data_IF_817918309972
#
_entry.id   IF_817918309972
#
_cell.length_a   1.000
_cell.length_b   1.000
_cell.length_c   1.000
_cell.angle_alpha   90.00
_cell.angle_beta   90.00
_cell.angle_gamma   90.00
#
_symmetry.space_group_name_H-M   'P 1'
#
loop_
_entity.id
_entity.type
_entity.pdbx_description
1 polymer ?
#
# COMPACT_ATOMS: atom_id res chain seq x y z
N UNK A 1 27.16 7.03 -1.45
CA UNK A 1 27.29 5.65 -1.78
C UNK A 1 28.56 5.30 -1.77
N UNK A 2 28.96 3.58 -1.45
CA UNK A 2 30.11 3.21 -0.23
C UNK A 2 29.92 2.11 -1.65
N UNK A 3 31.24 1.64 -2.23
CA UNK A 3 31.03 0.18 -2.64
C UNK A 3 31.75 -0.64 -2.10
N UNK A 4 30.77 -1.88 -1.62
CA UNK A 4 30.86 -2.77 -0.82
C UNK A 4 32.48 -3.12 -0.52
N UNK A 5 32.58 -3.64 0.73
CA UNK A 5 34.32 -4.04 0.27
C UNK A 5 34.39 -5.50 0.41
N UNK A 6 32.67 -6.20 0.71
CA UNK A 6 33.04 -7.89 0.56
C UNK A 6 32.24 -7.77 -0.54
N UNK A 7 31.87 -9.53 -0.84
CA UNK A 7 31.13 -10.09 -1.73
C UNK A 7 29.94 -10.03 -1.58
N UNK A 8 29.00 -9.56 -2.05
CA UNK A 8 26.95 -9.14 -1.45
C UNK A 8 26.69 -10.55 -2.32
N UNK A 9 25.84 -10.98 -1.38
CA UNK A 9 25.06 -12.62 -1.87
C UNK A 9 24.21 -11.76 -2.55
N UNK A 10 24.15 -12.49 -4.32
CA UNK A 10 22.92 -12.20 -5.26
C UNK A 10 22.37 -13.41 -6.13
N UNK A 11 21.32 -13.13 -5.90
CA UNK A 11 20.50 -13.84 -7.12
C UNK A 11 20.59 -14.25 -8.06
N UNK A 12 20.61 -15.83 -8.53
CA UNK A 12 20.83 -15.76 -9.64
C UNK A 12 19.51 -15.79 -10.91
N UNK A 13 19.52 -14.94 -11.95
CA UNK A 13 18.09 -14.72 -13.08
C UNK A 13 17.91 -15.23 -13.82
N UNK A 14 17.06 -16.47 -14.04
CA UNK A 14 16.85 -16.83 -15.46
C UNK A 14 15.87 -16.38 -16.22
N UNK A 15 16.01 -15.91 -17.18
CA UNK A 15 15.06 -15.36 -18.16
C UNK A 15 14.67 -16.30 -19.59
N UNK A 16 13.38 -17.12 -19.93
CA UNK A 16 13.85 -17.38 -21.01
C UNK A 16 11.95 -17.33 -22.06
N UNK A 17 12.96 -17.41 -23.58
CA UNK A 17 11.33 -17.15 -24.67
C UNK A 17 11.43 -17.85 -25.71
N UNK A 18 10.60 -18.64 -26.06
CA UNK A 18 10.90 -19.12 -27.22
C UNK A 18 10.19 -18.75 -28.27
N UNK A 19 11.14 -18.55 -29.76
CA UNK A 19 10.72 -17.98 -30.87
C UNK A 19 9.72 -18.93 -32.02
N UNK A 20 8.62 -19.03 -32.36
CA UNK A 20 7.94 -19.95 -33.15
C UNK A 20 8.64 -19.67 -34.82
N UNK A 21 8.58 -20.89 -35.82
CA UNK A 21 8.89 -20.25 -36.97
C UNK A 21 8.23 -19.28 -37.50
N UNK A 22 7.52 -18.54 -37.50
CA UNK A 22 6.47 -17.43 -38.05
C UNK A 22 6.98 -16.19 -37.47
N UNK A 23 7.78 -16.02 -36.62
CA UNK A 23 8.43 -14.87 -35.96
C UNK A 23 7.19 -14.64 -34.16
N UNK A 24 6.35 -15.72 -34.04
CA UNK A 24 5.74 -15.59 -32.90
C UNK A 24 6.66 -16.12 -31.39
N UNK A 25 6.43 -15.06 -30.38
CA UNK A 25 6.83 -15.54 -29.24
C UNK A 25 5.83 -15.91 -28.08
N UNK A 26 6.54 -16.55 -27.31
CA UNK A 26 6.28 -16.87 -26.35
C UNK A 26 5.94 -15.85 -25.10
N UNK A 27 4.99 -16.01 -23.95
CA UNK A 27 5.34 -14.97 -22.98
C UNK A 27 6.85 -15.58 -22.53
N UNK A 28 7.58 -14.66 -21.09
CA UNK A 28 8.92 -14.44 -21.18
C UNK A 28 8.62 -15.40 -19.18
N UNK A 29 9.46 -16.42 -19.38
CA UNK A 29 9.28 -17.19 -18.08
C UNK A 29 10.67 -16.74 -17.28
N UNK A 30 10.23 -16.46 -16.16
CA UNK A 30 11.39 -16.00 -15.10
C UNK A 30 11.42 -16.93 -13.73
N UNK A 31 13.17 -17.23 -13.48
CA UNK A 31 12.67 -17.56 -12.57
C UNK A 31 14.38 -16.94 -12.15
N UNK A 32 14.25 -17.25 -10.18
CA UNK A 32 15.55 -16.78 -9.37
C UNK A 32 15.56 -17.59 -8.77
N UNK A 33 16.50 -17.75 -8.33
CA UNK A 33 17.52 -19.22 -7.74
C UNK A 33 18.74 -18.10 -6.49
N UNK A 34 18.59 -18.72 -5.10
CA UNK A 34 19.54 -18.28 -4.37
C UNK A 34 20.61 -19.76 -4.28
N UNK A 35 21.48 -19.58 -4.34
CA UNK A 35 22.66 -20.61 -3.89
C UNK A 35 23.47 -20.43 -3.25
N UNK A 36 23.66 -21.22 -1.90
CA UNK A 36 24.74 -20.81 -0.61
C UNK A 36 24.47 -21.88 0.17
N UNK A 37 25.79 -22.64 0.29
CA UNK A 37 25.33 -23.48 1.46
C UNK A 37 24.90 -23.51 2.48
N UNK A 38 24.63 -22.28 3.08
CA UNK A 38 23.89 -22.48 4.11
C UNK A 38 22.04 -21.42 4.02
N UNK A 39 21.88 -21.51 3.01
CA UNK A 39 20.47 -20.84 2.44
C UNK A 39 19.67 -20.90 3.58
N UNK A 40 19.10 -21.95 4.12
CA UNK A 40 18.31 -22.23 4.88
C UNK A 40 18.78 -21.25 6.12
N UNK A 41 19.90 -20.87 6.58
CA UNK A 41 20.19 -19.92 7.77
C UNK A 41 20.72 -18.99 7.46
N UNK A 42 20.66 -18.26 6.36
CA UNK A 42 20.82 -16.95 5.48
C UNK A 42 19.97 -15.76 5.85
N UNK A 43 18.14 -16.34 5.82
CA UNK A 43 17.33 -15.35 5.95
C UNK A 43 16.72 -16.19 6.59
N UNK A 44 15.82 -15.41 7.67
CA UNK A 44 14.84 -15.47 8.93
C UNK A 44 13.27 -15.09 8.06
N UNK A 45 13.54 -14.24 7.50
CA UNK A 45 12.66 -13.51 7.00
C UNK A 45 11.86 -14.05 5.51
N UNK A 46 10.54 -14.08 5.00
CA UNK A 46 10.62 -14.86 3.28
C UNK A 46 11.49 -13.44 2.72
N UNK A 47 12.03 -13.92 1.40
CA UNK A 47 12.24 -12.84 0.01
C UNK A 47 11.55 -13.10 -1.00
N UNK A 48 11.68 -11.41 -1.05
CA UNK A 48 11.07 -11.59 -2.59
C UNK A 48 11.86 -11.16 -3.22
N UNK A 49 11.97 -11.80 -4.33
CA UNK A 49 12.79 -11.36 -5.94
C UNK A 49 11.84 -10.73 -6.71
N UNK A 50 12.23 -9.82 -7.07
CA UNK A 50 11.58 -8.26 -8.23
C UNK A 50 12.05 -8.45 -9.72
N UNK A 51 12.00 -9.15 -10.62
CA UNK A 51 12.68 -8.77 -11.94
C UNK A 51 11.96 -8.40 -12.90
N UNK A 52 12.93 -7.08 -13.68
CA UNK A 52 12.15 -6.52 -14.43
C UNK A 52 13.21 -6.10 -15.40
N UNK A 53 12.43 -5.43 -16.20
CA UNK A 53 13.95 -4.73 -17.49
C UNK A 53 15.04 -3.55 -16.65
N UNK A 54 15.94 -3.40 -16.84
CA UNK A 54 16.45 -2.10 -15.78
C UNK A 54 15.95 -0.84 -16.77
N UNK A 55 15.83 -0.90 -17.50
CA UNK A 55 15.24 0.64 -18.12
C UNK A 55 13.57 0.88 -17.32
N UNK A 56 13.04 0.05 -16.89
CA UNK A 56 12.07 0.38 -15.97
C UNK A 56 12.03 1.27 -14.67
N UNK A 57 13.14 0.60 -14.46
CA UNK A 57 13.93 1.71 -12.99
C UNK A 57 14.87 2.25 -13.52
N UNK A 58 15.57 2.50 -14.52
CA UNK A 58 16.85 3.35 -14.49
C UNK A 58 17.02 4.11 -15.53
N UNK A 59 16.19 4.36 -16.53
CA UNK A 59 16.22 4.82 -17.57
C UNK A 59 15.89 6.04 -17.23
N UNK A 60 16.78 7.08 -18.01
CA UNK A 60 16.21 8.31 -17.89
C UNK A 60 14.95 8.95 -17.76
N UNK A 61 14.09 8.85 -18.82
CA UNK A 61 12.92 9.06 -19.65
C UNK A 61 11.89 8.70 -18.97
N UNK A 62 11.93 7.03 -18.42
CA UNK A 62 11.09 6.35 -18.06
C UNK A 62 11.34 5.33 -17.15
N UNK A 63 12.51 5.41 -16.56
CA UNK A 63 12.55 4.47 -14.92
C UNK A 63 11.56 5.29 -13.77
N UNK A 64 11.39 4.81 -13.48
CA UNK A 64 10.37 5.00 -11.93
C UNK A 64 11.26 4.96 -10.82
N UNK A 65 12.71 4.79 -11.04
CA UNK A 65 13.06 5.12 -9.86
C UNK A 65 14.26 6.32 -10.10
N UNK A 66 14.01 7.12 -11.10
CA UNK A 66 14.96 7.86 -11.64
C UNK A 66 14.13 9.70 -11.12
N UNK A 67 15.11 10.53 -10.97
CA UNK A 67 14.61 11.88 -11.20
C UNK A 67 13.94 12.22 -12.78
N UNK A 68 14.95 12.28 -13.16
CA UNK A 68 14.62 11.88 -15.02
C UNK A 68 14.13 12.90 -15.61
N UNK A 69 13.79 12.68 -16.59
CA UNK A 69 13.30 14.03 -17.48
C UNK A 69 12.28 15.00 -16.95
N UNK A 70 11.42 14.68 -15.69
CA UNK A 70 10.36 14.88 -15.48
C UNK A 70 10.74 15.67 -14.64
N UNK A 71 11.78 16.02 -13.52
CA UNK A 71 12.77 16.59 -12.82
C UNK A 71 13.31 17.66 -13.60
N UNK A 72 14.06 17.49 -14.58
CA UNK A 72 15.09 18.41 -15.47
C UNK A 72 14.13 19.37 -15.89
N UNK A 73 13.10 19.08 -16.81
CA UNK A 73 11.36 19.99 -17.60
C UNK A 73 11.12 20.90 -16.07
N UNK A 74 11.04 20.41 -14.84
CA UNK A 74 10.80 20.79 -14.04
C UNK A 74 11.23 21.95 -13.74
N UNK A 75 12.94 21.96 -13.27
CA UNK A 75 13.64 22.37 -13.27
C UNK A 75 13.99 23.62 -13.53
N UNK A 76 13.94 23.34 -14.70
CA UNK A 76 14.27 24.12 -16.46
C UNK A 76 12.77 25.32 -16.26
N UNK A 77 11.63 25.08 -16.03
CA UNK A 77 10.39 26.06 -15.59
C UNK A 77 10.70 26.62 -14.28
N UNK A 78 11.63 26.24 -13.07
CA UNK A 78 10.92 26.62 -12.26
C UNK A 78 12.68 27.20 -11.88
N UNK A 79 13.47 28.10 -12.18
CA UNK A 79 14.94 28.29 -11.79
C UNK A 79 14.58 28.71 -10.13
N UNK A 80 15.76 28.34 -9.82
CA UNK A 80 16.00 28.77 -8.62
C UNK A 80 15.03 28.54 -7.11
N UNK A 81 14.67 27.32 -7.56
CA UNK A 81 13.64 26.69 -6.38
C UNK A 81 14.43 25.55 -5.94
N UNK A 82 13.93 25.59 -4.68
CA UNK A 82 14.22 24.27 -4.11
C UNK A 82 14.09 23.27 -3.99
N UNK A 83 14.76 22.14 -4.34
CA UNK A 83 14.67 21.05 -4.41
C UNK A 83 14.60 20.54 -3.07
N UNK A 84 13.50 19.71 -2.96
CA UNK A 84 12.92 18.27 -1.95
C UNK A 84 12.37 17.01 -2.41
N UNK A 85 11.77 16.13 -1.20
CA UNK A 85 11.07 15.50 -1.36
C UNK A 85 9.76 15.22 -2.42
N UNK A 86 9.08 16.72 -2.73
CA UNK A 86 8.14 16.94 -3.10
C UNK A 86 8.06 17.29 -4.60
N UNK A 87 9.64 17.89 -4.72
CA UNK A 87 10.08 18.25 -5.78
C UNK A 87 9.47 17.15 -7.18
N UNK A 88 8.65 17.54 -8.23
CA UNK A 88 8.62 16.61 -9.64
C UNK A 88 9.87 15.64 -9.68
N UNK A 89 9.90 14.12 -10.00
CA UNK A 89 10.33 13.53 -10.67
C UNK A 89 9.35 12.39 -11.32
N UNK A 90 10.49 11.56 -12.12
CA UNK A 90 9.88 9.95 -12.89
C UNK A 90 9.13 9.77 -11.54
N UNK A 91 10.21 9.33 -11.05
CA UNK A 91 9.47 8.63 -9.16
C UNK A 91 8.60 8.80 -8.61
N UNK A 92 7.85 10.29 -8.82
CA UNK A 92 6.80 10.56 -7.96
C UNK A 92 5.33 10.81 -9.10
N UNK A 93 5.39 10.10 -10.54
CA UNK A 93 4.54 10.05 -11.64
C UNK A 93 3.52 8.98 -11.27
N UNK A 94 1.87 9.23 -11.72
CA UNK A 94 1.33 8.35 -11.24
C UNK A 94 0.58 7.87 -12.96
N UNK A 95 -0.73 7.01 -12.25
CA UNK A 95 -1.20 6.94 -14.07
C UNK A 95 -0.60 4.62 -14.37
N UNK A 96 -1.39 4.42 -15.23
CA UNK A 96 -1.09 3.67 -15.88
C UNK A 96 0.33 3.49 -17.09
N UNK A 97 0.91 4.70 -17.39
CA UNK A 97 1.59 4.92 -18.26
C UNK A 97 2.89 4.77 -17.47
N UNK A 98 2.64 5.23 -16.02
CA UNK A 98 3.91 4.73 -15.25
C UNK A 98 4.03 3.74 -14.51
N UNK A 99 3.29 2.78 -14.98
CA UNK A 99 3.75 1.41 -14.30
C UNK A 99 4.43 0.22 -15.38
N UNK A 100 5.25 -0.01 -14.50
CA UNK A 100 6.02 -1.04 -15.37
C UNK A 100 6.03 -2.41 -14.74
N UNK A 101 6.19 -3.59 -15.95
CA UNK A 101 6.03 -4.96 -16.03
C UNK A 101 7.07 -5.42 -15.30
N UNK A 102 7.11 -6.20 -14.23
CA UNK A 102 7.55 -7.11 -13.57
C UNK A 102 7.14 -8.67 -13.42
N UNK A 103 8.05 -9.48 -12.72
CA UNK A 103 7.92 -10.64 -12.22
C UNK A 103 8.14 -10.51 -10.78
N UNK A 104 7.15 -10.53 -10.05
CA UNK A 104 7.51 -11.07 -8.12
C UNK A 104 7.81 -12.22 -8.20
N UNK A 105 8.31 -13.10 -7.72
CA UNK A 105 8.87 -14.43 -6.78
C UNK A 105 8.55 -14.00 -5.56
N UNK A 106 8.09 -14.74 -4.50
CA UNK A 106 8.03 -14.93 -3.23
C UNK A 106 8.34 -15.98 -2.60
N UNK A 107 9.15 -16.30 -1.93
CA UNK A 107 9.97 -17.50 -1.18
C UNK A 107 9.64 -16.86 0.10
N UNK A 108 9.41 -18.48 0.63
CA UNK A 108 8.99 -18.38 2.43
C UNK A 108 10.61 -18.38 3.09
N UNK A 109 10.85 -18.54 4.32
CA UNK A 109 12.01 -18.37 4.86
C UNK A 109 12.71 -19.76 5.22
N UNK A 110 12.44 -21.06 4.55
CA UNK A 110 12.21 -22.34 4.19
C UNK A 110 13.01 -22.81 3.13
N UNK A 111 12.90 -21.44 2.13
CA UNK A 111 13.13 -21.58 1.12
C UNK A 111 12.34 -22.18 -0.35
N UNK A 112 11.17 -22.60 -0.03
CA UNK A 112 10.05 -22.62 -0.53
C UNK A 112 9.22 -21.46 -1.59
N UNK A 113 8.89 -21.79 -2.66
CA UNK A 113 8.11 -21.10 -3.54
C UNK A 113 6.62 -20.69 -2.84
N UNK A 114 6.45 -19.60 -2.14
CA UNK A 114 4.87 -19.62 -2.48
C UNK A 114 4.67 -19.40 -3.82
N UNK A 115 4.54 -18.22 -4.18
CA UNK A 115 3.82 -17.77 -5.49
C UNK A 115 5.04 -17.32 -6.47
N UNK A 116 4.88 -17.59 -7.76
CA UNK A 116 5.47 -16.10 -8.87
C UNK A 116 4.75 -15.79 -9.75
N UNK A 117 4.46 -14.63 -9.94
CA UNK A 117 3.13 -14.29 -11.07
C UNK A 117 4.12 -12.63 -11.61
N UNK A 118 3.55 -12.53 -13.01
CA UNK A 118 3.73 -11.36 -13.48
C UNK A 118 3.13 -10.17 -13.04
N UNK A 119 3.50 -9.07 -12.95
CA UNK A 119 2.64 -7.85 -12.29
C UNK A 119 3.04 -6.68 -12.98
N UNK A 120 2.46 -5.51 -12.41
CA UNK A 120 2.68 -4.12 -12.76
C UNK A 120 3.21 -3.36 -11.27
N UNK A 121 4.66 -2.93 -11.00
CA UNK A 121 5.45 -1.82 -10.25
C UNK A 121 5.06 -0.89 -10.56
N UNK A 122 4.92 0.16 -9.32
CA UNK A 122 5.36 1.30 -10.09
C UNK A 122 5.87 1.57 -8.24
N UNK A 123 6.63 3.09 -8.04
CA UNK A 123 6.72 4.17 -6.56
C UNK A 123 4.98 3.93 -5.70
N UNK A 124 5.13 4.60 -5.03
CA UNK A 124 3.89 4.78 -3.94
C UNK A 124 4.31 5.76 -2.76
N UNK A 125 3.22 6.75 -2.05
CA UNK A 125 3.77 7.30 -0.87
C UNK A 125 4.07 8.83 -1.27
N UNK A 126 4.02 9.56 -0.42
CA UNK A 126 4.67 10.54 -0.73
C UNK A 126 5.91 11.13 -0.82
N UNK A 127 6.55 12.02 -0.18
CA UNK A 127 7.79 12.24 0.45
C UNK A 127 9.01 10.91 0.18
N UNK A 128 8.45 10.00 1.02
CA UNK A 128 9.39 8.50 0.52
C UNK A 128 9.34 8.41 -0.69
N UNK A 129 9.01 8.55 -2.43
CA UNK A 129 9.41 8.26 -3.39
C UNK A 129 10.58 9.27 -3.46
N UNK A 130 10.74 9.89 -3.55
CA UNK A 130 12.39 10.60 -3.24
C UNK A 130 13.66 9.86 -2.62
N UNK A 131 13.36 9.36 -1.34
CA UNK A 131 14.63 8.61 -1.11
C UNK A 131 14.99 7.24 -1.64
N UNK A 132 16.44 7.02 -1.75
CA UNK A 132 17.16 6.07 -2.49
C UNK A 132 16.57 4.90 -2.02
N UNK A 133 15.91 4.20 -1.16
CA UNK A 133 15.22 3.11 -0.66
C UNK A 133 13.73 3.41 -0.93
N UNK A 134 13.65 3.08 -1.87
CA UNK A 134 11.83 3.61 -2.39
C UNK A 134 10.95 2.71 -2.21
N UNK A 135 9.74 3.02 -1.53
CA UNK A 135 8.53 1.82 -1.85
C UNK A 135 7.68 1.81 -2.68
N UNK A 136 7.94 0.39 -3.04
CA UNK A 136 6.96 -0.15 -4.31
C UNK A 136 5.61 -0.91 -4.09
N UNK A 137 4.49 -0.30 -4.93
CA UNK A 137 3.78 -0.86 -5.02
C UNK A 137 3.73 -2.11 -6.43
N UNK A 138 3.17 -3.70 -6.02
CA UNK A 138 2.87 -4.55 -7.07
C UNK A 138 1.72 -4.74 -7.38
N UNK A 139 0.98 -5.07 -8.45
CA UNK A 139 -0.73 -4.69 -9.02
C UNK A 139 -0.34 -5.74 -9.29
N UNK A 140 -1.51 -7.07 -9.19
CA UNK A 140 -1.66 -7.92 -9.83
C UNK A 140 -3.10 -7.55 -11.01
N UNK A 141 -2.24 -7.45 -12.29
CA UNK A 141 -3.52 -7.14 -13.62
C UNK A 141 -3.52 -8.32 -14.71
N UNK A 142 -4.57 -8.60 -15.50
CA UNK A 142 -4.57 -9.33 -16.57
C UNK A 142 -3.66 -8.77 -17.48
N UNK A 143 -3.34 -7.41 -17.94
CA UNK A 143 -2.36 -7.11 -19.00
C UNK A 143 -1.05 -7.75 -18.64
N UNK A 144 -0.89 -8.45 -17.34
CA UNK A 144 0.84 -8.32 -17.15
C UNK A 144 0.90 -10.46 -17.20
N UNK A 145 -0.32 -10.79 -16.64
CA UNK A 145 -0.48 -12.03 -16.54
C UNK A 145 -1.77 -12.51 -16.65
N UNK A 146 -1.90 -13.82 -16.23
CA UNK A 146 -3.12 -14.26 -16.35
C UNK A 146 -4.22 -14.28 -14.92
N UNK A 147 -3.81 -13.58 -13.95
CA UNK A 147 -4.32 -13.34 -13.02
C UNK A 147 -4.53 -11.62 -12.68
N UNK A 148 -5.76 -11.42 -12.14
CA UNK A 148 -5.97 -9.85 -11.79
C UNK A 148 -5.63 -9.71 -10.33
N UNK A 149 -5.48 -10.74 -9.24
CA UNK A 149 -5.27 -11.17 -7.82
C UNK A 149 -4.05 -11.90 -7.50
N UNK A 150 -3.47 -11.76 -6.45
CA UNK A 150 -2.11 -12.36 -6.03
C UNK A 150 -3.26 -13.43 -5.10
N UNK A 151 -3.18 -14.47 -4.88
CA UNK A 151 -3.44 -15.59 -4.46
C UNK A 151 -2.66 -16.58 -3.86
N UNK A 152 -2.28 -16.02 -2.43
CA UNK A 152 -1.61 -16.56 -1.76
C UNK A 152 -1.30 -15.96 -0.13
N UNK A 153 -1.29 -16.92 1.08
CA UNK A 153 -1.76 -16.21 2.22
C UNK A 153 -0.17 -15.76 2.46
N UNK A 154 -0.36 -14.58 1.92
CA UNK A 154 1.02 -13.37 2.55
C UNK A 154 1.57 -13.29 3.96
N UNK A 155 0.57 -12.84 4.34
CA UNK A 155 0.10 -12.09 6.08
C UNK A 155 -0.45 -13.99 7.05
N UNK A 156 0.49 -14.29 7.66
CA UNK A 156 0.23 -15.94 8.26
C UNK A 156 -0.81 -15.04 9.20
N UNK A 157 -1.68 -16.02 9.31
CA UNK A 157 -2.97 -16.11 10.69
C UNK A 157 -3.89 -15.08 10.25
N UNK A 158 -3.47 -14.21 9.08
CA UNK A 158 -4.91 -12.65 8.86
C UNK A 158 -6.01 -13.58 8.27
N UNK A 159 -6.78 -12.51 8.68
CA UNK A 159 -8.15 -13.05 8.63
C UNK A 159 -9.22 -12.20 8.45
N UNK A 160 -10.42 -12.29 7.53
CA UNK A 160 -11.29 -11.24 6.97
C UNK A 160 -11.22 -10.29 8.23
N UNK A 161 -11.74 -8.89 8.42
CA UNK A 161 -12.34 -8.45 9.26
C UNK A 161 -13.61 -8.52 9.49
N UNK A 162 -14.37 -8.96 8.52
CA UNK A 162 -15.82 -9.05 8.18
C UNK A 162 -16.18 -10.45 8.48
N UNK A 163 -15.34 -11.19 8.44
CA UNK A 163 -15.70 -12.47 9.07
C UNK A 163 -14.28 -13.49 9.51
N UNK A 164 -14.08 -13.48 10.59
CA UNK A 164 -12.59 -13.96 10.76
C UNK A 164 -12.42 -15.18 11.21
N UNK A 165 -13.62 -16.38 10.77
CA UNK A 165 -13.16 -17.48 10.24
C UNK A 165 -12.98 -17.44 8.92
N UNK A 166 -12.50 -17.05 8.13
CA UNK A 166 -11.88 -17.00 6.52
C UNK A 166 -10.40 -16.40 6.85
N UNK A 167 -9.27 -16.88 6.50
CA UNK A 167 -8.56 -16.42 5.91
C UNK A 167 -8.39 -15.50 5.29
N UNK A 168 -7.57 -14.32 5.02
CA UNK A 168 -7.23 -13.71 3.92
C UNK A 168 -6.15 -14.08 3.26
N UNK A 169 -6.68 -14.37 1.84
CA UNK A 169 -5.44 -15.18 0.76
C UNK A 169 -5.51 -14.29 -0.48
N UNK A 170 -5.93 -13.05 -0.65
CA UNK A 170 -6.56 -12.89 -1.89
C UNK A 170 -6.14 -10.98 -2.13
N UNK A 171 -5.25 -10.79 -2.63
CA UNK A 171 -5.01 -9.19 -2.86
C UNK A 171 -4.78 -8.79 -4.22
N UNK A 172 -5.27 -7.68 -4.72
CA UNK A 172 -5.15 -6.77 -5.67
C UNK A 172 -4.09 -6.25 -6.21
N UNK A 173 -3.19 -5.95 -4.91
CA UNK A 173 -1.95 -5.61 -4.83
C UNK A 173 -1.19 -5.77 -3.38
N UNK A 174 -0.29 -5.56 -3.48
CA UNK A 174 0.67 -5.52 -1.80
C UNK A 174 1.49 -4.06 -2.33
N UNK A 175 1.56 -3.27 -0.88
CA UNK A 175 2.70 -2.45 -0.80
C UNK A 175 3.93 -3.03 -0.23
N UNK A 176 5.54 -2.63 -1.14
CA UNK A 176 6.69 -3.16 -0.51
C UNK A 176 7.00 -1.32 0.03
N UNK A 177 6.82 -1.60 1.15
CA UNK A 177 6.71 -0.27 2.03
C UNK A 177 8.53 -0.33 2.79
N UNK A 178 8.86 1.03 2.30
CA UNK A 178 10.47 1.50 2.84
C UNK A 178 10.52 1.74 4.17
N UNK A 179 9.82 1.48 4.97
CA UNK A 179 9.39 2.20 6.44
C UNK A 179 9.48 3.91 6.46
N UNK A 180 8.90 4.51 4.95
CA UNK A 180 8.53 5.88 5.24
C UNK A 180 9.80 6.92 6.10
N UNK A 181 9.24 7.54 6.91
CA UNK A 181 9.99 8.93 8.03
C UNK A 181 11.28 7.80 8.69
N UNK A 182 10.80 6.23 8.92
CA UNK A 182 11.45 5.75 10.02
C UNK A 182 12.78 4.72 8.89
N UNK A 183 12.80 5.13 7.97
CA UNK A 183 13.43 4.46 7.31
C UNK A 183 15.29 3.92 7.78
N UNK A 184 15.69 5.23 8.51
CA UNK A 184 17.16 5.39 8.51
C UNK A 184 16.91 5.21 10.32
N UNK A 185 15.90 4.87 10.80
CA UNK A 185 15.50 4.25 12.60
C UNK A 185 15.30 2.85 12.61
N UNK A 186 14.06 2.33 12.66
CA UNK A 186 13.58 0.89 13.45
C UNK A 186 13.34 0.10 12.10
N UNK A 187 12.99 0.89 11.06
CA UNK A 187 12.29 0.56 10.27
C UNK A 187 10.94 -0.32 10.05
N UNK A 188 10.22 -0.30 11.14
CA UNK A 188 9.26 -1.13 12.13
C UNK A 188 8.26 -0.30 12.77
N UNK A 189 8.85 0.97 13.16
CA UNK A 189 7.50 1.59 13.85
C UNK A 189 5.51 1.76 13.09
N UNK A 190 5.66 2.00 12.04
CA UNK A 190 4.24 1.90 11.38
C UNK A 190 3.84 0.70 11.81
N UNK A 191 4.71 -0.52 11.81
CA UNK A 191 4.16 -1.77 11.56
C UNK A 191 3.84 -2.61 13.21
N UNK A 192 4.78 -1.72 14.08
CA UNK A 192 4.57 -2.09 15.19
C UNK A 192 3.21 -1.40 16.07
N UNK A 193 3.65 0.03 15.59
CA UNK A 193 1.91 0.60 15.80
C UNK A 193 0.82 0.26 15.86
N UNK A 194 0.51 0.18 14.65
CA UNK A 194 -1.05 -0.74 13.95
C UNK A 194 -0.98 -1.89 14.50
N UNK A 195 0.03 -3.10 15.03
CA UNK A 195 0.18 -4.17 15.85
C UNK A 195 -0.67 -3.90 16.97
N UNK A 196 -0.37 -2.97 17.44
CA UNK A 196 -0.54 -2.98 19.06
C UNK A 196 -2.07 -2.54 19.37
N UNK A 197 -3.33 -1.66 17.74
CA UNK A 197 -4.88 -2.24 18.17
C UNK A 197 -4.97 -3.03 17.27
N UNK A 198 -4.25 -4.00 16.71
CA UNK A 198 -5.40 -5.14 16.06
C UNK A 198 -6.10 -5.33 16.68
N UNK A 199 -7.38 -5.70 15.82
CA UNK A 199 -8.60 -6.38 16.97
C UNK A 199 -9.16 -5.62 18.02
N UNK A 200 -8.88 -4.40 17.71
CA UNK A 200 -9.61 -3.12 18.97
C UNK A 200 -10.73 -2.56 18.02
N UNK A 201 -11.28 -3.18 16.47
CA UNK A 201 -12.13 -2.84 16.35
C UNK A 201 -11.45 -0.92 15.19
N UNK A 202 -10.43 -0.89 14.74
CA UNK A 202 -9.68 -0.16 13.79
C UNK A 202 -9.06 -1.16 12.63
N UNK A 203 -9.53 -0.57 11.22
CA UNK A 203 -8.36 -1.21 10.24
C UNK A 203 -7.24 -0.80 10.52
N UNK A 204 -6.50 -1.86 10.01
CA UNK A 204 -5.11 -1.61 10.49
C UNK A 204 -4.33 -2.80 8.78
N UNK A 205 -3.43 -2.71 8.30
CA UNK A 205 -2.68 -2.94 7.30
C UNK A 205 -2.15 -4.61 7.57
N UNK A 206 -2.74 -5.43 6.90
CA UNK A 206 -1.38 -6.62 7.39
C UNK A 206 0.02 -6.28 7.25
N UNK A 207 0.78 -7.19 8.15
CA UNK A 207 2.21 -6.63 7.99
C UNK A 207 3.12 -8.20 8.07
N UNK A 208 4.27 -7.95 7.58
CA UNK A 208 5.04 -8.95 6.56
C UNK A 208 6.49 -8.50 6.60
N UNK A 209 7.28 -8.67 7.46
CA UNK A 209 8.86 -8.29 6.70
C UNK A 209 9.31 -8.99 5.60
N UNK A 210 9.94 -8.32 5.06
CA UNK A 210 11.24 -9.55 3.46
C UNK A 210 11.99 -8.85 3.47
N UNK A 211 13.13 -9.69 2.92
CA UNK A 211 14.61 -9.29 2.34
C UNK A 211 13.92 -9.11 0.78
N UNK A 212 14.36 -8.29 0.18
CA UNK A 212 14.15 -8.10 -1.30
C UNK A 212 15.42 -7.76 -1.85
N UNK A 213 15.19 -8.60 -3.47
CA UNK A 213 16.36 -8.66 -4.08
C UNK A 213 15.68 -7.87 -5.66
N UNK A 214 16.22 -7.16 -6.19
CA UNK A 214 16.21 -6.41 -7.56
C UNK A 214 17.03 -6.68 -8.52
N UNK A 215 16.36 -7.76 -9.87
CA UNK A 215 17.50 -8.60 -10.84
C UNK A 215 18.33 -9.37 -9.90
N UNK A 216 18.09 -10.03 -9.29
CA UNK A 216 18.75 -10.37 -8.47
C UNK A 216 20.09 -9.62 -7.27
N UNK A 217 19.64 -8.49 -7.56
CA UNK A 217 20.92 -7.93 -6.80
C UNK A 217 19.94 -7.49 -5.31
N UNK A 218 20.95 -7.81 -3.70
CA UNK A 218 20.53 -7.44 -2.41
C UNK A 218 19.41 -6.08 -2.56
N UNK A 219 19.02 -6.10 -2.53
CA UNK A 219 17.91 -4.61 -1.99
C UNK A 219 17.73 -3.86 -0.86
N UNK A 220 17.80 -4.73 0.25
CA UNK A 220 17.12 -4.53 1.56
C UNK A 220 16.05 -5.07 2.15
N UNK A 221 15.63 -4.60 3.19
CA UNK A 221 14.45 -5.46 4.53
C UNK A 221 13.39 -3.88 3.49
N UNK A 222 12.19 -4.51 3.59
CA UNK A 222 11.00 -4.20 3.26
C UNK A 222 9.89 -4.66 3.76
N UNK A 223 8.37 -4.33 4.29
CA UNK A 223 7.62 -4.35 4.79
C UNK A 223 6.48 -4.32 3.55
N UNK A 224 6.10 -5.48 3.57
CA UNK A 224 5.22 -6.44 2.91
C UNK A 224 3.40 -5.52 3.39
N UNK A 225 2.56 -4.92 3.14
CA UNK A 225 1.26 -3.93 3.63
C UNK A 225 0.55 -4.59 2.75
N UNK A 226 -0.76 -4.17 3.10
CA UNK A 226 -2.14 -4.47 2.75
C UNK A 226 -1.85 -2.68 1.84
N UNK A 227 -2.84 -2.35 0.86
CA UNK A 227 -3.56 -1.62 0.55
C UNK A 227 -4.41 -0.85 0.95
N UNK A 228 -4.75 0.02 2.32
CA UNK A 228 -6.06 0.54 2.17
C UNK A 228 -6.96 1.16 0.87
N UNK A 229 -7.45 0.56 0.17
CA UNK A 229 -8.52 1.20 -0.80
C UNK A 229 -9.93 -0.10 -1.05
N UNK A 230 -10.59 0.32 -2.28
CA UNK A 230 -11.21 -0.57 -2.49
C UNK A 230 -11.79 -1.60 -2.47
N UNK A 231 -10.05 -2.11 -2.71
CA UNK A 231 -9.84 -3.79 -2.55
C UNK A 231 -9.96 -4.55 -1.25
N UNK A 232 -9.10 -3.72 -0.58
CA UNK A 232 -8.88 -3.91 0.87
C UNK A 232 -10.91 -3.99 1.42
N UNK A 233 -11.69 -2.88 1.32
CA UNK A 233 -13.10 -3.45 1.99
C UNK A 233 -13.18 -4.44 1.05
N UNK A 234 -13.48 -4.74 -0.35
CA UNK A 234 -14.41 -6.01 -0.86
C UNK A 234 -13.60 -6.86 -0.49
N UNK A 235 -12.17 -7.30 -0.31
CA UNK A 235 -11.99 -8.35 0.18
C UNK A 235 -11.87 -8.94 1.76
N UNK A 236 -12.09 -7.52 3.04
CA UNK A 236 -12.19 -7.94 4.59
C UNK A 236 -13.63 -7.90 4.88
N UNK A 237 -14.30 -7.06 4.01
CA UNK A 237 -15.72 -7.22 4.39
C UNK A 237 -17.06 -7.54 3.32
N UNK A 238 -16.09 -8.07 2.24
CA UNK A 238 -17.46 -8.52 1.17
C UNK A 238 -18.48 -7.66 0.80
N UNK A 239 -17.96 -6.42 0.72
CA UNK A 239 -18.83 -4.96 0.09
C UNK A 239 -18.49 -5.13 -1.35
N UNK A 240 -19.93 -4.57 -2.08
CA UNK A 240 -19.22 -4.84 -3.36
C UNK A 240 -18.89 -3.50 -3.82
N UNK A 241 -17.87 -3.28 -5.15
CA UNK A 241 -17.10 -2.39 -5.54
C UNK A 241 -18.06 -0.60 -5.47
N UNK A 242 -19.13 -1.20 -6.24
CA UNK A 242 -20.20 -0.13 -6.37
C UNK A 242 -20.50 0.68 -5.28
N UNK A 243 -20.72 -0.10 -3.97
CA UNK A 243 -21.29 0.27 -2.23
C UNK A 243 -20.27 0.70 -1.83
N UNK A 244 -18.95 0.92 -2.29
CA UNK A 244 -17.68 1.14 -1.83
C UNK A 244 -17.50 2.66 -1.64
N UNK A 245 -17.32 3.16 -0.56
CA UNK A 245 -16.69 4.52 -0.59
C UNK A 245 -16.01 4.80 0.41
N UNK A 246 -14.87 5.35 0.13
CA UNK A 246 -13.63 6.31 0.79
C UNK A 246 -12.97 7.52 0.41
N UNK A 247 -12.84 7.79 1.53
CA UNK A 247 -12.84 9.87 1.73
C UNK A 247 -11.17 10.05 2.37
N UNK A 248 -10.73 10.84 1.77
CA UNK A 248 -8.63 10.71 2.07
C UNK A 248 -8.94 12.11 2.74
N UNK A 249 -8.37 12.68 3.59
CA UNK A 249 -7.64 13.80 3.94
C UNK A 249 -6.50 14.34 3.39
N UNK A 250 -6.27 15.22 2.58
CA UNK A 250 -4.55 16.16 2.55
C UNK A 250 -4.35 16.97 2.85
N UNK A 251 -3.28 17.14 3.57
CA UNK A 251 -2.88 18.06 3.94
C UNK A 251 -2.65 19.86 3.37
N UNK A 252 -3.25 20.40 3.97
CA UNK A 252 -3.49 21.51 3.08
C UNK A 252 -4.80 21.88 2.56
N UNK A 253 -5.58 21.82 3.15
CA UNK A 253 -6.89 21.29 2.32
C UNK A 253 -8.18 21.51 3.80
N UNK A 254 -9.08 22.11 3.13
CA UNK A 254 -10.29 22.24 4.70
C UNK A 254 -11.21 20.92 3.68
N UNK A 255 -10.94 19.36 4.54
CA UNK A 255 -11.79 18.73 4.50
C UNK A 255 -11.08 17.37 4.29
N UNK A 256 -12.14 16.28 3.95
CA UNK A 256 -11.69 15.22 3.09
C UNK A 256 -11.68 14.88 1.34
N UNK A 257 -11.21 14.61 0.55
CA UNK A 257 -11.36 14.58 -1.01
C UNK A 257 -11.66 13.09 -1.06
N UNK A 258 -12.32 12.69 -2.52
CA UNK A 258 -12.86 11.42 -2.64
C UNK A 258 -11.61 10.77 -3.10
N UNK A 259 -11.57 9.42 -2.36
CA UNK A 259 -10.68 8.55 -2.87
C UNK A 259 -11.30 7.83 -3.68
N UNK A 260 -12.08 7.18 -3.34
CA UNK A 260 -13.45 6.40 -3.88
C UNK A 260 -14.43 6.53 -3.86
N UNK A 261 -15.52 6.56 -4.75
CA UNK A 261 -16.86 6.42 -5.19
C UNK A 261 -17.77 7.59 -5.61
N UNK A 262 -18.02 8.20 -5.20
CA UNK A 262 -18.93 9.31 -5.97
C UNK A 262 -18.92 10.65 -5.17
N UNK A 263 -18.92 11.85 -5.96
CA UNK A 263 -18.62 13.37 -5.38
C UNK A 263 -19.92 13.62 -4.57
N UNK A 264 -21.52 12.94 -4.74
CA UNK A 264 -21.99 13.09 -3.40
C UNK A 264 -21.82 12.51 -2.01
N UNK A 265 -20.93 11.53 -2.34
CA UNK A 265 -20.46 10.92 -1.24
C UNK A 265 -20.05 11.90 -0.07
N UNK A 266 -18.68 12.45 -0.53
CA UNK A 266 -18.08 13.81 -0.18
C UNK A 266 -19.08 14.53 0.81
N UNK A 267 -20.22 14.81 -0.05
CA UNK A 267 -21.05 15.59 0.44
C UNK A 267 -21.45 15.30 1.94
N UNK A 268 -21.86 14.39 2.03
CA UNK A 268 -22.40 13.41 2.89
C UNK A 268 -21.81 13.72 4.08
N UNK A 269 -20.65 13.57 4.42
CA UNK A 269 -19.48 13.57 5.10
C UNK A 269 -19.31 14.95 5.73
N UNK A 270 -19.59 15.98 4.73
CA UNK A 270 -18.90 17.36 4.77
C UNK A 270 -20.35 17.83 5.49
N UNK A 271 -21.28 17.40 5.39
CA UNK A 271 -23.11 18.13 5.80
C UNK A 271 -23.33 17.09 7.50
N UNK A 272 -22.39 16.11 7.75
CA UNK A 272 -22.33 15.28 9.10
C UNK A 272 -21.16 16.36 10.21
N UNK A 273 -20.31 16.48 9.04
CA UNK A 273 -19.32 17.40 10.16
C UNK A 273 -19.85 18.97 10.14
N UNK A 274 -20.39 19.75 9.27
CA UNK A 274 -21.02 21.12 9.10
C UNK A 274 -22.17 20.73 10.54
N UNK A 275 -22.79 19.82 10.72
CA UNK A 275 -23.91 19.28 11.79
C UNK A 275 -23.17 18.99 13.06
N UNK A 276 -21.60 18.93 13.31
CA UNK A 276 -21.19 18.57 14.21
C UNK A 276 -20.73 20.44 15.02
N UNK A 277 -20.53 21.14 13.84
CA UNK A 277 -19.76 22.38 13.88
C UNK A 277 -20.85 23.29 14.69
N UNK A 278 -22.06 22.79 14.20
CA UNK A 278 -23.17 24.06 14.02
C UNK A 278 -24.17 23.58 15.48
N UNK A 279 -24.06 22.21 15.93
CA UNK A 279 -24.79 22.06 17.12
C UNK A 279 -24.00 21.70 18.79
N UNK A 280 -24.74 21.91 19.67
CA UNK A 280 -23.69 21.50 20.71
C UNK A 280 -24.35 20.03 20.91
N UNK A 281 -22.91 19.63 21.05
CA UNK A 281 -22.43 17.65 21.74
C UNK A 281 -23.21 17.13 22.98
N UNK A 282 -23.73 18.39 23.59
CA UNK A 282 -23.85 17.81 24.80
C UNK A 282 -25.41 17.49 24.72
N UNK A 283 -26.14 17.87 23.75
CA UNK A 283 -27.86 17.68 23.58
C UNK A 283 -27.49 16.29 23.81
N UNK A 284 -28.26 15.71 23.85
CA UNK A 284 -28.19 13.84 23.53
C UNK A 284 -28.58 13.88 22.38
N UNK A 285 -29.48 14.24 21.93
CA UNK A 285 -30.64 14.49 20.16
C UNK A 285 -29.16 14.45 19.47
N UNK A 286 -28.51 15.45 19.59
CA UNK A 286 -27.46 15.75 18.24
C UNK A 286 -26.51 14.85 18.42
N UNK A 287 -26.12 14.63 19.76
CA UNK A 287 -25.24 13.08 19.53
C UNK A 287 -25.62 12.04 19.08
N UNK A 288 -26.33 11.18 19.87
CA UNK A 288 -27.32 10.12 19.10
C UNK A 288 -27.31 10.35 17.61
N UNK A 289 -28.07 11.40 16.73
CA UNK A 289 -27.76 11.30 15.49
C UNK A 289 -26.13 11.16 14.66
N UNK A 290 -25.21 11.99 15.70
CA UNK A 290 -24.14 11.71 15.08
C UNK A 290 -23.61 10.62 15.54
N UNK A 291 -23.70 9.65 16.59
CA UNK A 291 -23.63 8.08 16.77
C UNK A 291 -23.94 7.28 15.63
N UNK A 292 -25.60 7.99 15.59
CA UNK A 292 -26.14 7.00 14.14
C UNK A 292 -25.15 7.03 13.08
N UNK A 293 -24.44 7.92 12.37
CA UNK A 293 -23.84 7.86 11.31
C UNK A 293 -22.72 7.72 11.30
N UNK A 294 -21.66 7.78 12.96
CA UNK A 294 -20.48 7.18 12.89
C UNK A 294 -20.27 6.01 13.20
N UNK A 295 -19.20 5.04 13.12
CA UNK A 295 -19.00 4.33 14.62
C UNK A 295 -18.02 4.64 15.36
N UNK A 296 -18.87 4.98 16.63
CA UNK A 296 -18.46 5.60 17.94
C UNK A 296 -17.16 4.87 18.26
N UNK A 297 -17.62 3.50 18.64
CA UNK A 297 -16.00 2.66 19.16
C UNK A 297 -14.54 2.94 18.24
N UNK A 298 -14.89 2.27 16.54
CA UNK A 298 -13.45 2.92 15.90
C UNK A 298 -13.34 3.88 16.14
N UNK A 299 -14.02 5.29 15.78
CA UNK A 299 -13.62 6.68 16.36
C UNK A 299 -12.77 6.75 17.17
N UNK A 300 -13.15 6.74 18.80
CA UNK A 300 -12.41 5.88 19.58
C UNK A 300 -11.06 5.67 19.78
N UNK A 301 -11.03 4.14 19.21
CA UNK A 301 -10.07 3.63 18.79
C UNK A 301 -8.75 4.38 18.24
N UNK A 302 -9.60 4.52 17.08
CA UNK A 302 -8.55 5.76 15.96
C UNK A 302 -7.99 6.51 16.67
N UNK A 303 -9.00 7.58 17.36
CA UNK A 303 -8.02 8.71 17.67
C UNK A 303 -7.06 8.67 19.11
N UNK A 304 -7.80 7.45 19.77
CA UNK A 304 -6.64 7.15 20.97
C UNK A 304 -5.59 6.85 20.40
N UNK A 305 -5.30 5.72 19.59
CA UNK A 305 -4.36 5.75 18.69
C UNK A 305 -3.27 6.49 18.57
N UNK A 306 -3.48 7.50 17.63
CA UNK A 306 -3.20 8.46 16.81
C UNK A 306 -2.65 9.41 18.27
N UNK A 307 -2.89 9.62 19.02
CA UNK A 307 -3.31 10.23 19.78
C UNK A 307 -1.70 9.79 21.19
N UNK A 308 -2.07 8.49 21.47
CA UNK A 308 -1.05 7.64 22.12
C UNK A 308 0.10 7.44 21.32
N UNK A 309 0.23 6.85 20.15
CA UNK A 309 1.11 7.26 19.07
C UNK A 309 2.05 8.57 19.19
N UNK A 310 1.55 9.30 19.60
CA UNK A 310 2.12 10.75 18.98
C UNK A 310 2.32 11.09 17.75
N UNK A 311 1.20 10.79 16.56
CA UNK A 311 1.76 10.79 15.15
C UNK A 311 1.45 12.22 14.72
N UNK A 312 2.82 13.16 14.22
CA UNK A 312 2.62 14.39 14.11
C UNK A 312 2.53 15.04 12.75
N UNK A 313 1.98 13.92 12.27
CA UNK A 313 1.33 14.42 10.77
C UNK A 313 -0.07 14.34 11.01
N UNK A 314 -0.62 13.26 12.07
CA UNK A 314 -1.99 13.79 12.02
C UNK A 314 -2.31 14.66 13.11
N UNK A 315 -3.75 15.14 13.00
CA UNK A 315 -4.99 15.03 11.76
C UNK A 315 -4.78 15.79 10.46
N UNK A 316 -3.74 16.45 10.27
CA UNK A 316 -3.57 17.32 9.18
C UNK A 316 -3.58 16.48 7.63
N UNK A 317 -2.74 15.37 8.27
CA UNK A 317 -2.70 14.02 6.74
C UNK A 317 -3.36 13.08 7.56
N UNK A 318 -3.04 12.08 6.67
CA UNK A 318 -2.92 10.61 6.94
C UNK A 318 -4.02 10.26 7.95
N UNK A 319 -5.21 11.07 7.20
CA UNK A 319 -6.75 10.41 7.37
C UNK A 319 -7.46 9.96 6.41
N UNK A 320 -8.06 8.72 6.79
CA UNK A 320 -8.93 8.00 5.88
C UNK A 320 -10.03 7.68 6.55
N UNK A 321 -11.40 7.83 5.74
CA UNK A 321 -12.71 7.21 6.28
C UNK A 321 -13.32 6.17 5.64
N UNK A 322 -14.08 5.65 5.27
CA UNK A 322 -14.82 4.58 4.40
C UNK A 322 -16.26 4.17 5.11
N UNK A 323 -17.36 3.94 4.65
CA UNK A 323 -18.30 3.09 4.66
C UNK A 323 -19.03 2.34 3.36
N UNK A 324 -19.88 1.80 3.65
CA UNK A 324 -20.50 1.53 2.39
C UNK A 324 -21.76 1.97 2.69
N UNK A 325 -22.13 2.36 1.05
CA UNK A 325 -22.97 3.20 0.44
C UNK A 325 -24.34 2.51 1.19
N UNK A 326 -25.35 2.93 1.54
CA UNK A 326 -26.55 2.30 1.96
C UNK A 326 -27.79 3.07 1.86
N UNK A 327 -29.32 3.18 1.19
CA UNK A 327 -30.45 3.94 1.88
C UNK A 327 -30.42 4.27 2.99
N UNK A 328 -30.30 3.54 4.11
CA UNK A 328 -30.28 3.62 5.36
C UNK A 328 -29.32 3.04 6.53
N UNK A 329 -28.94 3.65 7.65
CA UNK A 329 -28.18 2.83 8.31
C UNK A 329 -28.92 2.21 9.09
N UNK A 330 -28.54 1.25 9.07
CA UNK A 330 -28.50 0.24 9.93
C UNK A 330 -27.23 -1.10 11.07
N UNK A 331 -28.09 -0.31 12.14
CA UNK A 331 -26.50 -0.64 13.20
C UNK A 331 -26.03 -2.22 13.58
N UNK A 332 -27.66 -3.06 13.27
CA UNK A 332 -27.75 -4.57 13.77
C UNK A 332 -26.84 -4.95 12.21
N UNK A 333 -27.00 -4.17 11.29
CA UNK A 333 -26.33 -5.50 10.44
C UNK A 333 -24.38 -5.80 10.47
N UNK A 334 -24.07 -6.65 9.74
CA UNK A 334 -22.83 -7.31 9.89
C UNK A 334 -21.85 -6.43 10.00
N UNK A 335 -20.28 -6.71 10.50
CA UNK A 335 -19.69 -5.50 10.46
C UNK A 335 -18.93 -4.79 9.17
N UNK A 336 -18.74 -3.27 8.65
CA UNK A 336 -18.95 -2.92 7.66
C UNK A 336 -20.10 -2.84 6.98
N UNK A 337 -21.33 -3.29 6.81
CA UNK A 337 -22.47 -3.11 5.99
C UNK A 337 -23.48 -2.34 6.56
N UNK A 338 -23.14 -1.81 7.95
CA UNK A 338 -23.98 -0.69 8.63
C UNK A 338 -24.37 0.28 8.34
N UNK A 339 -23.56 0.82 7.24
CA UNK A 339 -23.45 2.29 6.55
C UNK A 339 -23.17 3.42 7.36
N UNK A 340 -22.03 3.31 8.48
CA UNK A 340 -21.54 4.05 9.03
C UNK A 340 -19.90 4.16 9.20
N UNK A 341 -20.01 5.64 9.55
CA UNK A 341 -18.43 5.98 9.12
C UNK A 341 -17.18 5.07 9.83
N UNK A 342 -16.21 4.90 9.36
CA UNK A 342 -15.31 3.89 9.87
C UNK A 342 -13.71 4.48 9.35
N UNK A 343 -12.94 4.76 10.59
CA UNK A 343 -11.53 5.22 10.36
C UNK A 343 -10.69 3.82 10.31
N UNK A 344 -9.65 4.30 9.37
CA UNK A 344 -8.24 3.44 8.99
C UNK A 344 -7.54 4.01 9.60
N UNK A 345 -6.38 2.90 10.04
CA UNK A 345 -5.07 3.52 10.32
C UNK A 345 -4.64 2.92 9.61
N UNK A 346 -3.61 4.44 9.24
CA UNK A 346 -2.13 3.48 8.52
C UNK A 346 -1.24 4.84 8.59
N UNK A 347 0.07 5.16 7.88
CA UNK A 347 1.23 6.00 8.31
C UNK A 347 1.65 6.74 9.53
N UNK A 348 1.44 5.53 10.57
CA UNK A 348 1.90 6.00 11.95
C UNK A 348 2.89 6.91 12.24
N UNK A 349 4.27 6.59 11.38
CA UNK A 349 5.51 7.04 11.89
C UNK A 349 5.94 8.22 11.15
#
# INVERSE_FOLDING_TARGET
>A
WRVPEKDIFKGTVVRARAFGPDGNMSEIVTHTYFVDENMAERYKLPVISLVTEPANLFDYFTGIFMKGKVQADWISSNPGAVLDGSTPGNYNQRGMEWEREATITFFEPDGTVGFTQNVGIRTFGGWSRANRHKPIRVIARKRYGDSETIEYPVFPGLVKRGDPEKPLTTFKQLLLRSSGNDWESTMMRDALMQSLVEGLGVDTQGYRPCVMFINGEFWGIYNIREALDEHYIHNNYNVDFNDIVILEGNSGQDGMDLYYGKEEDVKSFRDLIDFVRNNDMTIPENYEYVASQIDIDNFIVYHAAEIYFGNTDWPGNNVKVWRKRTDTIDPDAPPGHDGRWRWMLYDTD
#
